data_IF_870261830078
#
_entry.id   IF_870261830078
#
_cell.length_a   1.000
_cell.length_b   1.000
_cell.length_c   1.000
_cell.angle_alpha   90.00
_cell.angle_beta   90.00
_cell.angle_gamma   90.00
#
_symmetry.space_group_name_H-M   'P 1'
#
loop_
_entity.id
_entity.type
_entity.pdbx_description
1 polymer ?
#
# COMPACT_ATOMS: atom_id res chain seq x y z
N UNK A 1 -5.66 1.79 -0.65
CA UNK A 1 -6.10 3.35 -0.55
C UNK A 1 -6.16 4.64 -1.88
N UNK A 2 -7.02 4.96 -1.98
CA UNK A 2 -7.58 6.23 -3.06
C UNK A 2 -7.36 7.42 -2.91
N UNK A 3 -6.52 8.23 -2.99
CA UNK A 3 -6.86 9.58 -2.98
C UNK A 3 -7.61 10.00 -4.06
N UNK A 4 -8.25 10.84 -3.47
CA UNK A 4 -9.77 11.54 -4.94
C UNK A 4 -9.45 13.22 -4.70
N UNK A 5 -9.42 13.66 -3.46
CA UNK A 5 -9.35 15.18 -3.62
C UNK A 5 -8.19 15.72 -2.52
N UNK A 6 -7.09 16.48 -2.01
CA UNK A 6 -6.35 16.89 -1.55
C UNK A 6 -6.31 18.33 -1.56
N UNK A 7 -7.34 19.22 -0.82
CA UNK A 7 -7.19 20.20 -0.23
C UNK A 7 -6.66 20.86 1.03
N UNK A 8 -4.98 20.84 1.45
CA UNK A 8 -4.30 21.11 2.49
C UNK A 8 -3.84 22.96 2.06
N UNK A 9 -3.84 23.71 3.11
CA UNK A 9 -3.12 25.07 2.71
C UNK A 9 -1.83 24.74 3.45
N UNK A 10 -1.03 25.76 2.30
CA UNK A 10 0.42 25.52 2.93
C UNK A 10 0.66 26.66 3.81
N UNK A 11 -0.12 27.45 3.85
CA UNK A 11 0.69 28.27 5.66
C UNK A 11 -0.17 27.75 6.91
N UNK A 12 -1.38 27.19 6.79
CA UNK A 12 -1.73 26.86 8.45
C UNK A 12 -1.41 25.22 8.42
N UNK A 13 -1.42 24.57 7.54
CA UNK A 13 -1.58 22.99 7.59
C UNK A 13 -3.42 22.54 7.91
N UNK A 14 -4.27 23.43 7.94
CA UNK A 14 -5.68 23.14 8.08
C UNK A 14 -5.69 22.49 6.26
N UNK A 15 -6.86 21.51 6.80
CA UNK A 15 -7.45 20.78 5.36
C UNK A 15 -8.42 19.62 5.35
N UNK A 16 -8.76 19.71 4.43
CA UNK A 16 -9.47 18.72 4.06
C UNK A 16 -8.70 17.81 2.66
N UNK A 17 -9.14 15.92 2.90
CA UNK A 17 -8.57 15.07 2.10
C UNK A 17 -10.07 13.86 2.45
N UNK A 18 -10.30 14.03 0.83
CA UNK A 18 -10.82 12.83 0.24
C UNK A 18 -10.53 11.58 -0.25
N UNK A 19 -10.66 10.65 0.66
CA UNK A 19 -10.34 9.55 0.31
C UNK A 19 -11.06 8.08 0.34
N UNK A 20 -10.73 7.19 -0.27
CA UNK A 20 -11.56 5.95 -0.49
C UNK A 20 -10.59 4.47 -0.33
N UNK A 21 -10.84 4.24 1.26
CA UNK A 21 -10.84 2.88 1.35
C UNK A 21 -10.77 1.42 0.99
N UNK A 22 -9.94 0.87 0.14
CA UNK A 22 -10.62 -0.13 -1.35
C UNK A 22 -10.01 -1.49 -0.79
N UNK A 23 -8.95 -1.09 0.32
CA UNK A 23 -8.70 -2.75 1.22
C UNK A 23 -8.82 -2.87 2.61
N UNK A 24 -8.84 -3.88 2.96
CA UNK A 24 -8.93 -4.16 4.56
C UNK A 24 -7.50 -3.53 5.73
N UNK A 25 -6.57 -3.47 4.68
CA UNK A 25 -5.46 -2.86 5.33
C UNK A 25 -5.29 -1.07 5.67
N UNK A 26 -6.18 -0.77 4.76
CA UNK A 26 -6.69 0.36 4.56
C UNK A 26 -6.99 1.00 5.56
N UNK A 27 -8.23 0.39 5.98
CA UNK A 27 -8.59 0.48 7.09
C UNK A 27 -7.99 0.73 8.65
N UNK A 28 -6.71 -0.06 8.23
CA UNK A 28 -5.64 0.36 9.48
C UNK A 28 -5.10 1.41 9.53
N UNK A 29 -4.92 2.05 8.04
CA UNK A 29 -4.10 3.48 8.06
C UNK A 29 -5.19 4.00 8.31
N UNK A 30 -6.71 4.02 8.15
CA UNK A 30 -7.21 5.22 8.07
C UNK A 30 -7.15 5.56 9.64
N UNK A 31 -7.59 4.23 11.02
CA UNK A 31 -7.73 4.32 12.36
C UNK A 31 -6.70 5.26 12.71
N UNK A 32 -5.30 5.02 11.89
CA UNK A 32 -3.88 5.67 12.75
C UNK A 32 -3.42 6.84 11.59
N UNK A 33 -4.77 7.55 10.71
CA UNK A 33 -5.00 8.90 10.22
C UNK A 33 -6.22 9.72 11.33
N UNK A 34 -7.25 8.81 11.60
CA UNK A 34 -8.62 9.66 12.80
C UNK A 34 -8.13 9.51 13.62
N UNK A 35 -7.93 11.25 14.13
CA UNK A 35 -8.00 11.49 15.48
C UNK A 35 -9.02 12.09 16.29
N UNK A 36 -9.00 12.07 17.77
CA UNK A 36 -10.12 12.79 18.42
C UNK A 36 -10.42 14.71 18.27
N UNK A 37 -11.70 14.82 18.06
CA UNK A 37 -11.80 16.15 17.65
C UNK A 37 -11.23 16.66 16.07
N UNK A 38 -11.10 15.59 15.43
CA UNK A 38 -11.19 15.78 13.41
C UNK A 38 -12.72 15.65 12.87
N UNK A 39 -12.68 16.09 12.07
CA UNK A 39 -14.38 16.13 11.42
C UNK A 39 -14.05 15.10 9.99
N UNK A 40 -14.92 13.99 10.28
CA UNK A 40 -15.18 13.04 9.46
C UNK A 40 -16.43 13.42 8.83
N UNK A 41 -16.67 13.59 7.58
CA UNK A 41 -17.72 13.58 6.46
C UNK A 41 -17.81 12.07 5.50
N UNK A 42 -19.26 11.26 5.99
CA UNK A 42 -19.08 10.15 5.17
C UNK A 42 -20.49 9.88 4.81
N UNK A 43 -20.99 8.77 3.99
CA UNK A 43 -22.37 8.61 3.82
C UNK A 43 -22.62 7.50 4.42
N UNK A 44 -24.00 7.77 5.25
CA UNK A 44 -24.22 7.08 6.21
C UNK A 44 -26.05 6.45 6.36
N UNK A 45 -26.69 5.64 6.99
CA UNK A 45 -27.74 5.00 6.88
C UNK A 45 -28.80 5.56 7.86
N UNK A 46 -29.33 6.18 8.33
CA UNK A 46 -30.07 6.71 9.83
C UNK A 46 -31.53 6.36 9.56
N UNK A 47 -32.27 5.99 10.62
CA UNK A 47 -33.82 5.59 10.64
C UNK A 47 -34.13 7.19 10.83
N UNK A 48 -35.16 7.50 10.33
CA UNK A 48 -35.82 8.78 10.60
C UNK A 48 -37.52 8.61 10.68
N UNK A 49 -37.71 8.97 11.92
CA UNK A 49 -39.35 9.07 12.65
C UNK A 49 -40.07 10.24 12.09
N UNK A 50 -40.60 10.53 11.28
CA UNK A 50 -41.68 11.49 10.97
C UNK A 50 -42.95 11.31 11.63
N UNK A 51 -43.54 12.20 12.37
CA UNK A 51 -44.99 12.32 13.16
C UNK A 51 -45.45 12.90 12.34
N UNK A 52 -46.80 12.66 11.68
CA UNK A 52 -47.32 13.15 10.99
C UNK A 52 -48.39 14.08 11.71
N UNK A 53 -49.51 14.91 10.91
CA UNK A 53 -50.32 15.75 11.96
C UNK A 53 -51.39 15.33 12.79
N UNK A 54 -51.38 13.62 12.55
CA UNK A 54 -52.78 12.98 13.00
C UNK A 54 -52.09 12.15 13.70
N UNK A 55 -50.91 12.15 14.49
CA UNK A 55 -50.09 11.37 15.62
C UNK A 55 -49.96 10.22 14.80
N UNK A 56 -49.62 9.63 13.69
CA UNK A 56 -49.35 8.46 12.96
C UNK A 56 -47.31 9.27 12.58
N UNK A 57 -46.73 8.08 13.56
CA UNK A 57 -45.51 8.07 13.17
C UNK A 57 -44.84 7.09 12.05
N UNK A 58 -44.71 7.55 10.97
CA UNK A 58 -43.57 7.06 9.83
C UNK A 58 -42.10 7.11 10.15
N UNK A 59 -41.35 5.35 9.76
CA UNK A 59 -39.99 5.46 9.71
C UNK A 59 -39.73 5.04 8.76
N UNK A 60 -38.34 5.91 7.89
CA UNK A 60 -38.05 5.86 6.97
C UNK A 60 -36.35 5.52 7.45
N UNK A 61 -35.81 4.53 6.74
CA UNK A 61 -34.32 4.93 6.09
C UNK A 61 -33.82 5.44 5.28
N UNK A 62 -33.16 6.40 5.60
CA UNK A 62 -32.32 7.31 4.63
C UNK A 62 -31.24 7.48 4.63
N UNK A 63 -30.24 7.24 3.56
CA UNK A 63 -29.01 7.73 3.44
C UNK A 63 -28.64 9.07 3.32
N UNK A 64 -28.04 9.23 3.34
CA UNK A 64 -27.39 11.02 4.06
C UNK A 64 -25.95 11.10 4.75
N UNK A 65 -25.29 12.28 4.01
CA UNK A 65 -24.40 12.75 4.11
C UNK A 65 -24.27 13.51 5.48
N UNK A 66 -23.31 12.96 6.55
CA UNK A 66 -23.05 13.53 7.57
C UNK A 66 -21.77 14.04 8.21
N UNK A 67 -21.29 15.14 8.43
CA UNK A 67 -20.13 15.99 8.82
C UNK A 67 -20.38 15.14 10.90
N UNK A 68 -19.59 14.50 10.92
CA UNK A 68 -18.75 14.35 12.61
C UNK A 68 -17.90 14.62 13.01
N UNK A 69 -18.30 15.39 14.24
CA UNK A 69 -16.86 15.51 15.13
C UNK A 69 -16.55 13.86 15.96
N UNK A 70 -15.21 14.19 15.37
CA UNK A 70 -15.27 12.05 16.54
C UNK A 70 -14.88 12.51 17.34
N UNK A 71 -15.66 11.90 18.70
CA UNK A 71 -15.13 11.37 20.37
C UNK A 71 -14.80 10.39 20.54
N UNK A 72 -14.97 9.43 19.51
CA UNK A 72 -14.52 7.96 20.53
C UNK A 72 -14.52 7.16 18.78
N UNK A 73 -13.48 6.24 18.80
CA UNK A 73 -12.73 5.51 17.27
C UNK A 73 -12.65 4.04 18.10
N UNK A 74 -13.65 3.32 17.53
CA UNK A 74 -13.47 1.47 17.82
C UNK A 74 -12.96 0.90 16.39
N UNK A 75 -11.76 0.04 16.77
CA UNK A 75 -11.80 -0.66 15.63
C UNK A 75 -11.43 -2.19 15.67
N UNK A 76 -12.26 -3.18 15.21
CA UNK A 76 -12.16 -4.52 14.94
C UNK A 76 -11.33 -5.16 14.39
N UNK A 77 -10.16 -5.33 14.44
CA UNK A 77 -9.07 -5.83 13.64
C UNK A 77 -9.56 -7.26 13.25
N UNK A 78 -10.18 -8.00 13.57
CA UNK A 78 -11.07 -9.16 13.03
C UNK A 78 -12.09 -9.14 12.15
N UNK A 79 -12.51 -7.96 12.06
CA UNK A 79 -13.51 -7.68 11.11
C UNK A 79 -13.12 -6.67 10.13
N UNK A 80 -11.66 -5.86 10.64
CA UNK A 80 -10.90 -4.91 9.54
C UNK A 80 -12.39 -3.62 9.31
N UNK A 81 -13.32 -3.58 10.52
CA UNK A 81 -14.22 -2.59 10.44
C UNK A 81 -13.79 -1.50 11.44
N UNK A 82 -13.78 -0.38 11.12
CA UNK A 82 -13.78 1.11 12.10
C UNK A 82 -14.77 1.57 12.04
N UNK A 83 -15.41 1.46 13.61
CA UNK A 83 -16.42 2.52 13.92
C UNK A 83 -15.90 3.60 14.44
N UNK A 84 -16.77 4.41 13.73
CA UNK A 84 -16.80 6.01 14.41
C UNK A 84 -17.64 6.87 14.80
N UNK A 85 -17.66 7.23 16.47
CA UNK A 85 -19.01 8.05 17.32
C UNK A 85 -18.41 9.02 17.21
N UNK A 86 -19.53 9.98 16.96
CA UNK A 86 -19.47 11.43 16.69
C UNK A 86 -20.68 12.21 16.87
N UNK A 87 -20.08 13.11 16.86
CA UNK A 87 -21.64 14.73 17.16
C UNK A 87 -21.75 15.35 16.07
N UNK A 88 -23.07 15.44 15.29
CA UNK A 88 -22.90 16.10 14.27
C UNK A 88 -22.65 18.12 13.99
N UNK A 89 -21.74 18.20 13.05
CA UNK A 89 -21.30 19.40 13.54
C UNK A 89 -21.89 20.65 12.24
N UNK A 90 -22.50 20.35 11.41
CA UNK A 90 -23.58 20.53 9.69
C UNK A 90 -24.67 19.96 9.99
N UNK A 91 -25.33 21.16 9.50
CA UNK A 91 -26.80 21.37 9.75
C UNK A 91 -27.01 20.09 8.58
N UNK A 92 -28.66 19.42 8.89
CA UNK A 92 -29.21 18.27 7.97
C UNK A 92 -30.04 18.16 7.97
N UNK A 93 -31.26 18.21 6.92
CA UNK A 93 -32.52 18.08 7.11
C UNK A 93 -33.05 16.91 7.57
N UNK A 94 -32.28 15.75 8.49
CA UNK A 94 -32.87 14.77 9.24
C UNK A 94 -32.04 14.75 10.43
N UNK A 95 -31.24 15.55 10.48
CA UNK A 95 -29.88 14.93 11.93
C UNK A 95 -30.11 16.81 12.60
N UNK A 96 -30.19 17.23 13.47
CA UNK A 96 -29.81 17.66 14.81
C UNK A 96 -28.47 17.94 14.47
N UNK A 97 -28.33 19.25 14.73
CA UNK A 97 -26.82 19.98 15.14
C UNK A 97 -26.33 19.72 16.60
N UNK A 98 -25.67 18.48 16.80
CA UNK A 98 -25.11 18.61 18.65
C UNK A 98 -25.79 16.90 18.70
N UNK A 99 -26.56 16.49 17.68
CA UNK A 99 -27.10 14.95 17.48
C UNK A 99 -25.59 13.99 17.95
N UNK A 100 -25.35 13.05 18.80
CA UNK A 100 -24.64 12.01 18.87
C UNK A 100 -25.25 10.84 17.59
N UNK A 101 -24.07 10.56 16.53
CA UNK A 101 -24.01 9.18 15.81
C UNK A 101 -22.88 8.68 15.92
N UNK A 102 -23.09 7.50 15.56
CA UNK A 102 -21.97 6.09 15.14
C UNK A 102 -22.26 5.50 13.97
N UNK A 103 -21.17 5.51 13.05
CA UNK A 103 -21.02 5.37 11.63
C UNK A 103 -19.67 4.51 11.66
N UNK A 104 -20.21 3.01 10.84
CA UNK A 104 -19.23 2.35 10.36
C UNK A 104 -18.34 2.86 8.87
N UNK A 105 -17.46 2.15 8.86
CA UNK A 105 -16.50 3.46 7.50
C UNK A 105 -16.55 1.89 6.63
N UNK A 106 -17.23 1.97 5.36
CA UNK A 106 -17.61 0.56 4.73
C UNK A 106 -15.95 1.04 3.35
N UNK A 107 -15.56 -0.44 3.25
CA UNK A 107 -14.67 -0.39 1.97
C UNK A 107 -15.23 0.23 0.47
N UNK A 108 -14.62 0.66 -0.17
CA UNK A 108 -15.21 1.39 -1.10
C UNK A 108 -16.18 2.67 -1.46
N UNK A 109 -16.29 2.91 -0.05
CA UNK A 109 -16.82 4.54 0.21
C UNK A 109 -16.18 5.45 0.06
N UNK A 110 -15.99 6.49 -0.55
CA UNK A 110 -16.04 8.12 -0.17
C UNK A 110 -16.11 8.52 1.33
N UNK A 111 -14.71 8.69 2.13
CA UNK A 111 -15.02 9.82 2.98
C UNK A 111 -14.26 11.00 2.78
N UNK A 112 -14.11 12.10 3.51
CA UNK A 112 -13.61 13.28 3.70
C UNK A 112 -13.22 13.70 5.15
N UNK A 113 -12.28 13.57 5.18
CA UNK A 113 -11.34 13.50 6.66
C UNK A 113 -11.18 15.24 6.49
N UNK A 114 -11.49 15.95 7.35
CA UNK A 114 -11.02 17.38 7.90
C UNK A 114 -9.76 17.15 9.42
N UNK A 115 -8.84 18.23 9.15
CA UNK A 115 -7.91 18.51 9.96
C UNK A 115 -7.55 19.66 10.46
N UNK A 116 -7.69 20.11 11.71
CA UNK A 116 -6.96 21.05 11.99
C UNK A 116 -5.42 21.64 11.71
N UNK A 117 -4.63 20.63 11.80
CA UNK A 117 -3.50 20.59 11.44
C UNK A 117 -3.34 18.94 10.42
N UNK A 118 -2.64 19.16 9.43
CA UNK A 118 -1.85 17.78 8.92
C UNK A 118 0.11 18.00 8.94
N UNK A 119 -0.04 16.74 10.09
CA UNK A 119 1.41 16.58 9.68
C UNK A 119 2.17 16.22 8.99
N UNK A 120 3.11 16.22 8.35
CA UNK A 120 4.09 15.34 7.74
C UNK A 120 3.98 13.80 7.81
N UNK A 121 3.74 13.43 9.37
CA UNK A 121 4.00 11.75 9.38
C UNK A 121 2.16 11.19 9.01
N UNK A 122 1.10 12.65 9.05
CA UNK A 122 -0.62 11.73 8.51
C UNK A 122 -0.44 12.01 6.72
N UNK A 123 0.58 12.93 6.25
CA UNK A 123 1.13 12.65 4.78
C UNK A 123 1.86 12.14 4.15
N UNK A 124 2.45 11.67 5.41
CA UNK A 124 3.19 10.50 4.79
C UNK A 124 2.35 8.67 4.17
N UNK A 125 2.26 8.92 5.63
CA UNK A 125 0.97 7.78 5.55
C UNK A 125 0.10 7.76 4.62
N UNK A 126 -0.78 8.77 4.38
CA UNK A 126 -1.60 8.53 2.94
C UNK A 126 -0.74 9.00 1.62
N UNK A 127 0.30 9.31 1.61
CA UNK A 127 1.67 8.69 0.58
C UNK A 127 1.67 7.51 0.33
N UNK A 128 2.12 7.03 1.46
CA UNK A 128 2.44 5.46 1.78
C UNK A 128 0.91 4.07 1.45
N UNK A 129 0.08 4.61 1.67
CA UNK A 129 -1.16 3.94 1.72
C UNK A 129 -1.69 4.21 0.63
N UNK A 130 -1.43 5.08 -0.43
CA UNK A 130 -1.95 5.39 -1.28
C UNK A 130 -1.37 4.89 -2.64
N UNK A 131 0.45 4.74 -2.44
CA UNK A 131 1.31 4.24 -3.09
C UNK A 131 1.48 2.79 -3.41
N UNK A 132 0.70 2.26 -4.69
CA UNK A 132 0.57 0.52 -4.30
C UNK A 132 2.22 -0.04 -5.04
N UNK A 133 2.84 1.25 -5.68
CA UNK A 133 4.26 1.06 -6.29
C UNK A 133 5.32 0.77 -4.76
N UNK A 134 5.20 2.13 -3.99
CA UNK A 134 6.15 1.62 -3.00
C UNK A 134 5.31 0.64 -1.38
N UNK A 135 4.50 0.01 -1.86
CA UNK A 135 4.16 -1.33 -1.05
C UNK A 135 4.33 -2.84 -1.85
N UNK A 136 4.49 -2.50 -3.05
CA UNK A 136 5.06 -3.66 -4.00
C UNK A 136 6.05 -4.27 -3.35
N UNK A 137 6.37 -5.44 -2.39
CA UNK A 137 7.34 -6.22 -2.15
C UNK A 137 7.82 -6.89 -3.41
N UNK A 138 7.36 -7.62 -4.41
CA UNK A 138 7.81 -8.39 -5.17
C UNK A 138 6.74 -7.95 -6.64
N UNK A 139 7.44 -8.12 -7.84
CA UNK A 139 6.91 -7.82 -9.08
C UNK A 139 7.18 -9.53 -9.57
N UNK A 140 5.90 -9.49 -10.31
CA UNK A 140 5.89 -10.88 -11.04
C UNK A 140 5.67 -10.94 -12.38
N UNK A 141 6.36 -11.40 -13.21
CA UNK A 141 6.06 -11.77 -14.84
C UNK A 141 5.58 -12.81 -15.06
N UNK A 142 4.24 -13.75 -15.43
CA UNK A 142 3.60 -14.95 -15.69
C UNK A 142 3.74 -14.69 -17.45
N UNK A 143 4.46 -15.62 -17.73
CA UNK A 143 4.41 -15.69 -19.05
C UNK A 143 4.44 -17.35 -19.73
N UNK A 144 3.76 -17.07 -21.01
CA UNK A 144 3.42 -18.42 -22.09
C UNK A 144 3.83 -17.79 -23.38
N UNK A 145 3.85 -18.57 -24.51
CA UNK A 145 4.47 -18.38 -25.93
C UNK A 145 3.18 -17.62 -26.36
N UNK A 146 3.59 -16.11 -26.80
CA UNK A 146 2.62 -15.07 -27.13
C UNK A 146 1.52 -14.28 -26.09
N UNK A 147 1.43 -14.89 -24.79
CA UNK A 147 1.06 -13.58 -23.53
C UNK A 147 1.64 -13.84 -22.15
N UNK A 148 2.04 -12.68 -21.84
CA UNK A 148 2.62 -12.21 -20.56
C UNK A 148 1.85 -11.41 -19.90
N UNK A 149 2.06 -11.44 -18.27
CA UNK A 149 1.09 -11.12 -17.56
C UNK A 149 2.55 -10.28 -16.35
N UNK A 150 2.41 -8.63 -16.46
CA UNK A 150 3.37 -8.25 -15.65
C UNK A 150 2.44 -7.91 -14.25
N UNK A 151 2.44 -8.50 -13.09
CA UNK A 151 2.00 -7.98 -12.45
C UNK A 151 2.95 -7.28 -10.75
N UNK A 152 2.05 -6.71 -10.15
CA UNK A 152 2.70 -6.65 -8.87
C UNK A 152 2.28 -7.05 -7.87
N UNK A 153 2.59 -7.34 -6.84
CA UNK A 153 2.54 -8.07 -5.64
C UNK A 153 2.62 -7.51 -4.45
N UNK A 154 1.57 -7.03 -3.63
CA UNK A 154 1.53 -6.10 -2.20
C UNK A 154 1.43 -7.12 -1.58
N UNK A 155 1.09 -6.86 -0.21
CA UNK A 155 0.80 -8.11 1.08
C UNK A 155 -0.26 -8.84 0.55
N UNK A 156 -1.19 -8.13 0.30
CA UNK A 156 -2.27 -8.18 0.30
C UNK A 156 -3.12 -8.31 -1.00
N UNK A 157 -2.64 -7.91 -2.37
CA UNK A 157 -3.49 -7.76 -3.44
C UNK A 157 -2.15 -7.84 -4.26
N UNK A 158 -2.48 -8.85 -5.59
CA UNK A 158 -2.11 -8.79 -6.77
C UNK A 158 -2.17 -7.76 -8.42
N UNK A 159 -1.83 -7.10 -8.40
CA UNK A 159 -2.06 -5.79 -9.50
C UNK A 159 -2.02 -6.03 -10.78
N UNK A 160 -2.41 -6.53 -11.99
CA UNK A 160 -1.61 -6.36 -12.87
C UNK A 160 -1.61 -5.05 -13.52
N UNK A 161 -0.22 -4.83 -13.97
CA UNK A 161 0.09 -3.45 -14.84
C UNK A 161 -0.12 -3.54 -16.39
N UNK A 162 0.81 -4.73 -17.10
CA UNK A 162 0.67 -5.00 -17.83
C UNK A 162 0.03 -5.96 -18.36
N UNK A 163 -0.37 -6.24 -19.25
CA UNK A 163 -1.06 -7.48 -20.42
C UNK A 163 -0.15 -7.12 -22.17
N UNK A 164 0.66 -8.13 -22.31
CA UNK A 164 1.09 -8.45 -23.38
C UNK A 164 1.03 -9.62 -24.27
N UNK A 165 0.14 -9.18 -25.36
CA UNK A 165 -0.18 -10.32 -26.64
C UNK A 165 0.51 -9.79 -27.63
N UNK A 166 0.79 -11.68 -28.03
CA UNK A 166 1.95 -11.49 -29.33
C UNK A 166 1.51 -12.62 -30.14
N UNK A 167 0.91 -12.56 -31.41
CA UNK A 167 0.42 -13.47 -32.11
C UNK A 167 1.68 -14.30 -32.99
N UNK A 168 2.24 -15.39 -31.70
CA UNK A 168 3.54 -15.59 -32.54
C UNK A 168 3.11 -16.99 -33.36
N UNK A 169 3.48 -16.82 -35.09
CA UNK A 169 3.39 -17.45 -36.23
C UNK A 169 4.13 -19.00 -35.54
N UNK A 170 3.61 -20.19 -35.66
CA UNK A 170 3.64 -21.80 -35.60
C UNK A 170 5.36 -21.91 -36.41
N UNK A 171 5.94 -22.90 -35.40
CA UNK A 171 7.26 -23.45 -36.24
C UNK A 171 7.19 -23.84 -37.59
N UNK A 172 7.41 -23.13 -38.77
CA UNK A 172 7.59 -23.89 -39.90
C UNK A 172 8.94 -24.12 -40.17
N UNK A 173 9.34 -25.29 -40.71
CA UNK A 173 11.04 -25.47 -41.67
C UNK A 173 11.02 -24.48 -43.19
N UNK A 174 12.32 -23.66 -42.81
CA UNK A 174 12.19 -22.47 -43.80
C UNK A 174 12.16 -21.29 -43.47
N UNK A 175 11.43 -20.72 -42.13
CA UNK A 175 10.76 -19.73 -41.95
C UNK A 175 11.64 -18.86 -40.57
N UNK A 176 11.73 -18.04 -40.95
CA UNK A 176 12.72 -17.34 -39.86
C UNK A 176 11.93 -16.34 -38.88
N UNK A 177 10.32 -16.34 -39.24
CA UNK A 177 9.66 -15.50 -38.88
C UNK A 177 9.08 -16.07 -37.69
N UNK A 178 8.96 -16.72 -36.95
CA UNK A 178 8.94 -17.37 -35.89
C UNK A 178 9.88 -17.01 -34.55
N UNK A 179 11.47 -16.47 -35.18
CA UNK A 179 12.22 -16.24 -33.63
C UNK A 179 12.22 -15.04 -34.39
N UNK A 180 12.06 -14.04 -35.24
CA UNK A 180 11.75 -12.48 -34.99
C UNK A 180 10.36 -12.34 -33.89
N UNK A 181 9.18 -13.39 -34.09
CA UNK A 181 8.12 -13.05 -33.46
C UNK A 181 8.43 -12.87 -31.85
N UNK A 182 9.20 -14.17 -31.44
CA UNK A 182 9.78 -14.70 -30.56
C UNK A 182 10.59 -12.88 -29.43
N UNK A 183 11.44 -13.02 -30.58
CA UNK A 183 12.37 -11.93 -30.22
C UNK A 183 11.68 -10.31 -29.78
N UNK A 184 10.72 -10.23 -30.61
CA UNK A 184 10.23 -9.20 -30.74
C UNK A 184 9.32 -8.94 -29.17
N UNK A 185 8.30 -10.43 -28.85
CA UNK A 185 7.67 -10.58 -27.40
C UNK A 185 8.27 -10.13 -26.28
N UNK A 186 9.54 -11.08 -26.43
CA UNK A 186 10.59 -10.50 -25.40
C UNK A 186 11.16 -8.77 -25.49
N UNK A 187 11.05 -8.20 -26.21
CA UNK A 187 11.67 -6.82 -26.14
C UNK A 187 10.29 -6.56 -25.84
N UNK A 188 9.12 -6.49 -26.07
CA UNK A 188 7.82 -5.75 -25.35
C UNK A 188 7.85 -6.13 -23.30
N UNK A 189 8.24 -7.21 -22.99
CA UNK A 189 8.11 -8.00 -21.94
C UNK A 189 9.14 -6.72 -21.42
N UNK A 190 10.53 -6.94 -21.66
CA UNK A 190 11.25 -5.79 -21.43
C UNK A 190 11.33 -4.50 -21.08
N UNK A 191 10.81 -3.84 -21.98
CA UNK A 191 9.96 -2.44 -21.97
C UNK A 191 8.72 -1.84 -20.98
N UNK A 192 7.69 -3.25 -21.28
CA UNK A 192 7.00 -3.17 -19.86
C UNK A 192 7.65 -3.56 -18.36
N UNK A 193 8.83 -4.26 -18.56
CA UNK A 193 9.30 -4.03 -17.10
C UNK A 193 10.08 -2.87 -16.67
N UNK A 194 11.02 -2.05 -17.47
CA UNK A 194 11.42 -0.65 -17.10
C UNK A 194 10.12 0.42 -16.90
N UNK A 195 9.26 -0.10 -17.77
CA UNK A 195 8.26 1.06 -17.45
C UNK A 195 7.36 0.94 -16.13
N UNK A 196 7.14 -0.28 -15.86
CA UNK A 196 6.25 -0.35 -14.62
C UNK A 196 6.59 -1.21 -12.99
N UNK A 197 8.14 -1.26 -13.25
CA UNK A 197 8.85 -2.02 -12.39
C UNK A 197 9.74 -0.66 -11.73
N UNK A 198 9.77 -0.60 -10.86
CA UNK A 198 11.13 0.23 -9.95
C UNK A 198 11.53 -0.33 -9.32
N UNK A 199 13.12 -1.03 -10.15
CA UNK A 199 13.88 -1.83 -9.29
C UNK A 199 14.70 -1.57 -7.51
N UNK A 200 14.72 0.07 -7.55
CA UNK A 200 15.12 0.20 -5.98
C UNK A 200 13.31 -0.27 -4.74
N UNK A 201 12.57 0.10 -5.46
CA UNK A 201 11.98 -0.58 -4.02
C UNK A 201 10.94 -1.83 -4.21
N UNK A 202 10.89 -2.67 -5.44
CA UNK A 202 10.53 -4.36 -5.41
C UNK A 202 12.31 -5.38 -4.77
N UNK A 203 11.63 -5.90 -3.78
CA UNK A 203 12.76 -6.79 -3.47
C UNK A 203 13.15 -8.00 -4.37
N UNK A 204 12.22 -8.45 -5.01
CA UNK A 204 12.43 -9.45 -6.00
C UNK A 204 11.98 -9.71 -7.27
N UNK A 205 12.01 -9.94 -8.35
CA UNK A 205 11.30 -10.58 -10.02
C UNK A 205 11.16 -11.59 -9.68
N UNK A 206 9.77 -12.10 -9.48
CA UNK A 206 9.29 -13.66 -9.79
C UNK A 206 9.25 -13.48 -11.83
N UNK A 207 10.15 -14.43 -12.69
CA UNK A 207 10.09 -15.12 -13.88
C UNK A 207 9.31 -16.46 -13.60
N UNK A 208 8.04 -16.15 -14.29
CA UNK A 208 7.61 -17.77 -14.15
C UNK A 208 6.49 -17.87 -15.37
N UNK A 209 6.97 -19.01 -15.63
CA UNK A 209 6.41 -19.82 -17.28
C UNK A 209 6.26 -21.05 -16.84
N UNK A 210 5.60 -22.00 -17.81
CA UNK A 210 5.31 -23.50 -18.12
C UNK A 210 7.01 -23.71 -19.55
N UNK A 211 7.59 -24.68 -18.89
CA UNK A 211 8.82 -25.05 -19.39
C UNK A 211 9.90 -24.18 -19.58
N UNK A 212 10.31 -24.15 -20.63
CA UNK A 212 11.90 -23.51 -20.76
C UNK A 212 11.52 -22.18 -21.19
N UNK A 213 10.80 -21.44 -21.10
CA UNK A 213 9.88 -20.03 -21.62
C UNK A 213 10.96 -18.85 -20.87
N UNK A 214 10.66 -19.27 -19.18
CA UNK A 214 11.35 -18.29 -18.15
C UNK A 214 13.10 -18.21 -18.41
N UNK A 215 13.68 -19.13 -18.38
CA UNK A 215 15.13 -19.99 -19.12
C UNK A 215 15.48 -18.81 -20.14
N UNK A 216 15.25 -18.89 -21.47
CA UNK A 216 15.19 -17.95 -22.84
C UNK A 216 15.08 -16.86 -22.41
N UNK A 217 14.45 -16.42 -21.93
CA UNK A 217 13.50 -15.25 -21.71
C UNK A 217 15.01 -14.62 -20.97
N UNK A 218 15.02 -14.82 -19.28
CA UNK A 218 16.47 -14.83 -18.62
C UNK A 218 17.75 -14.30 -19.64
N UNK A 219 18.04 -15.22 -20.20
CA UNK A 219 19.12 -15.15 -21.38
C UNK A 219 19.09 -13.99 -22.15
N UNK A 220 18.05 -13.79 -23.09
CA UNK A 220 17.56 -12.81 -23.60
C UNK A 220 17.70 -11.63 -23.52
N UNK A 221 17.00 -11.36 -21.85
CA UNK A 221 17.18 -10.04 -21.21
C UNK A 221 18.32 -9.55 -20.82
N UNK A 222 19.53 -10.37 -20.31
CA UNK A 222 21.11 -10.49 -19.49
C UNK A 222 21.43 -9.77 -21.08
N UNK A 223 21.19 -10.66 -22.08
CA UNK A 223 21.71 -10.22 -23.18
C UNK A 223 21.33 -8.65 -24.30
N UNK A 224 20.14 -8.30 -23.94
CA UNK A 224 19.84 -7.29 -23.96
C UNK A 224 20.43 -6.18 -23.54
N UNK A 225 20.46 -6.41 -21.84
CA UNK A 225 21.15 -5.38 -21.32
C UNK A 225 22.91 -5.39 -21.31
N UNK A 226 23.28 -6.14 -21.96
CA UNK A 226 24.71 -5.91 -22.14
C UNK A 226 24.52 -4.94 -23.82
N UNK A 227 23.59 -5.48 -24.70
CA UNK A 227 23.87 -4.76 -26.05
C UNK A 227 23.09 -2.88 -25.64
N UNK A 228 22.65 -3.03 -24.55
CA UNK A 228 22.01 -1.26 -24.27
C UNK A 228 22.50 -0.64 -23.23
N UNK A 229 23.58 -1.41 -22.50
CA UNK A 229 24.67 -0.92 -21.20
C UNK A 229 23.86 -0.14 -20.38
N UNK A 230 22.63 -0.99 -19.98
CA UNK A 230 21.51 -0.75 -18.82
C UNK A 230 21.86 -1.41 -17.42
N UNK A 231 22.42 -0.42 -17.09
CA UNK A 231 22.57 -0.54 -15.97
C UNK A 231 22.06 -1.07 -14.56
N UNK A 232 20.66 -0.53 -14.23
CA UNK A 232 19.51 -1.01 -13.86
C UNK A 232 18.91 -2.82 -13.65
N UNK A 233 19.36 -3.28 -14.93
CA UNK A 233 19.39 -4.63 -15.23
C UNK A 233 20.26 -5.57 -15.12
N UNK A 234 21.18 -5.11 -15.12
CA UNK A 234 23.05 -5.64 -14.74
C UNK A 234 22.93 -6.18 -13.17
N UNK A 235 22.43 -4.96 -12.95
CA UNK A 235 23.44 -4.51 -10.86
C UNK A 235 21.70 -5.60 -10.44
N UNK A 236 20.90 -5.54 -10.76
CA UNK A 236 19.64 -6.04 -10.31
C UNK A 236 19.44 -7.95 -10.64
N UNK A 237 20.61 -8.16 -11.08
CA UNK A 237 20.61 -9.83 -12.00
C UNK A 237 20.24 -10.27 -11.14
N UNK A 238 20.82 -10.54 -9.55
CA UNK A 238 20.35 -11.30 -8.31
C UNK A 238 18.86 -11.45 -7.95
N UNK A 239 18.01 -10.64 -8.50
CA UNK A 239 16.66 -10.24 -7.96
C UNK A 239 15.85 -10.97 -8.63
N UNK A 240 16.39 -11.28 -10.00
CA UNK A 240 15.53 -12.43 -11.01
C UNK A 240 15.28 -13.62 -10.27
N UNK A 241 13.95 -14.24 -10.10
CA UNK A 241 13.67 -15.57 -9.66
C UNK A 241 13.19 -16.59 -10.52
N UNK A 242 13.86 -17.30 -11.25
CA UNK A 242 13.06 -18.73 -11.58
C UNK A 242 11.77 -19.42 -11.33
N UNK A 243 10.63 -18.99 -11.52
CA UNK A 243 9.74 -20.26 -10.93
C UNK A 243 9.08 -21.04 -11.72
N UNK A 244 8.58 -22.39 -11.75
CA UNK A 244 7.48 -23.01 -12.42
C UNK A 244 6.31 -22.37 -12.31
N UNK A 245 5.57 -22.62 -13.56
CA UNK A 245 4.05 -22.19 -13.65
C UNK A 245 3.44 -23.08 -14.46
N UNK A 246 1.93 -23.56 -14.67
CA UNK A 246 1.57 -24.26 -15.37
C UNK A 246 0.85 -23.47 -16.56
N UNK A 247 0.88 -22.54 -16.35
CA UNK A 247 0.34 -21.17 -17.37
C UNK A 247 0.64 -20.15 -17.13
N UNK A 248 0.37 -19.32 -18.40
CA UNK A 248 0.55 -17.55 -18.72
C UNK A 248 -0.18 -16.94 -17.76
N UNK A 249 -1.42 -17.91 -17.37
CA UNK A 249 -2.26 -16.16 -16.83
C UNK A 249 -2.82 -16.39 -15.47
N UNK A 250 -3.26 -15.26 -15.37
CA UNK A 250 -3.46 -14.46 -13.61
C UNK A 250 -3.72 -15.93 -12.63
N UNK A 251 -4.64 -16.81 -13.04
CA UNK A 251 -4.03 -17.81 -12.45
C UNK A 251 -3.08 -18.83 -11.50
N UNK A 252 -1.93 -18.84 -12.65
CA UNK A 252 -1.09 -19.20 -12.09
C UNK A 252 0.21 -18.31 -10.94
N UNK A 253 -0.10 -17.34 -10.75
CA UNK A 253 -0.35 -16.72 -9.32
C UNK A 253 -0.37 -17.17 -8.55
N UNK A 254 -0.94 -18.05 -8.53
CA UNK A 254 -1.30 -18.62 -6.94
C UNK A 254 -0.87 -20.11 -6.85
N UNK A 255 -0.13 -20.22 -8.00
CA UNK A 255 0.31 -21.53 -7.92
C UNK A 255 1.97 -21.04 -7.45
N UNK A 256 2.42 -19.83 -8.11
CA UNK A 256 3.67 -19.54 -7.80
C UNK A 256 4.25 -19.04 -6.58
N UNK A 257 2.84 -18.20 -6.14
CA UNK A 257 3.39 -18.00 -4.41
C UNK A 257 3.50 -19.01 -3.61
N UNK A 258 2.98 -20.54 -4.12
CA UNK A 258 2.86 -21.31 -3.09
C UNK A 258 4.07 -22.27 -2.87
N UNK A 259 4.93 -21.78 -4.29
CA UNK A 259 6.37 -22.38 -4.08
C UNK A 259 7.16 -22.32 -2.93
N UNK A 260 7.87 -22.83 -2.11
CA UNK A 260 9.00 -22.97 -0.81
C UNK A 260 10.05 -22.16 -1.24
N UNK A 261 10.37 -21.96 -2.73
CA UNK A 261 11.40 -21.15 -2.99
C UNK A 261 10.99 -19.93 -2.80
N UNK A 262 9.91 -19.51 -3.30
CA UNK A 262 9.39 -18.15 -3.47
C UNK A 262 9.04 -17.78 -1.67
N UNK A 263 8.33 -18.40 -0.82
CA UNK A 263 8.01 -17.98 0.34
C UNK A 263 9.25 -17.79 1.37
N UNK A 264 10.37 -18.29 1.08
CA UNK A 264 11.58 -18.13 2.10
C UNK A 264 11.91 -16.37 1.56
N UNK A 265 11.84 -16.01 0.35
CA UNK A 265 11.96 -14.67 -0.53
C UNK A 265 11.04 -13.87 -0.22
N UNK A 266 10.08 -14.27 0.23
CA UNK A 266 8.55 -13.45 0.55
C UNK A 266 9.20 -12.85 1.89
N UNK A 267 9.04 -13.95 2.94
CA UNK A 267 9.55 -14.17 4.77
C UNK A 267 10.37 -12.90 4.81
N UNK A 268 11.30 -12.00 4.11
CA UNK A 268 12.30 -10.84 3.88
C UNK A 268 11.36 -9.66 3.46
N UNK A 269 10.35 -9.46 4.58
CA UNK A 269 9.03 -8.82 3.98
C UNK A 269 9.41 -7.63 5.48
N UNK A 270 8.49 -6.36 4.95
CA UNK A 270 9.13 -5.49 5.64
C UNK A 270 8.98 -5.79 7.59
N UNK A 271 8.30 -6.66 7.98
CA UNK A 271 8.26 -7.25 9.00
C UNK A 271 9.77 -7.97 9.56
N UNK A 272 10.38 -8.49 8.55
CA UNK A 272 11.65 -9.16 8.78
C UNK A 272 12.71 -8.44 9.02
N UNK A 273 12.58 -6.69 8.05
CA UNK A 273 13.14 -5.05 8.40
C UNK A 273 13.34 -4.95 9.58
N UNK A 274 12.21 -5.06 10.47
CA UNK A 274 11.84 -4.47 11.21
C UNK A 274 12.15 -5.50 12.56
N UNK A 275 12.52 -6.35 12.29
CA UNK A 275 12.93 -7.28 13.02
C UNK A 275 14.37 -7.35 13.11
N UNK A 276 15.07 -7.33 11.84
CA UNK A 276 16.54 -6.94 11.96
C UNK A 276 16.91 -5.74 12.63
N UNK A 277 16.33 -4.32 12.41
CA UNK A 277 16.63 -3.37 12.81
C UNK A 277 16.21 -3.64 15.04
N UNK A 278 15.54 -4.19 14.94
CA UNK A 278 15.98 -4.64 16.33
C UNK A 278 16.91 -5.87 17.10
N UNK A 279 17.42 -6.57 15.99
CA UNK A 279 18.44 -7.36 16.16
C UNK A 279 19.62 -6.63 16.25
N UNK A 280 19.84 -5.85 15.31
CA UNK A 280 20.69 -4.76 15.28
C UNK A 280 20.98 -3.88 16.26
N UNK A 281 19.51 -3.22 16.96
CA UNK A 281 20.11 -2.99 17.95
C UNK A 281 20.24 -3.16 19.46
N UNK A 282 19.79 -5.22 20.01
CA UNK A 282 20.30 -5.75 20.50
C UNK A 282 21.47 -6.35 20.35
N UNK A 283 22.70 -6.01 19.41
CA UNK A 283 23.65 -6.37 19.05
C UNK A 283 24.51 -5.08 19.25
N UNK A 284 24.11 -3.75 18.68
CA UNK A 284 24.33 -3.00 19.40
C UNK A 284 24.77 -2.54 21.05
N UNK A 285 23.87 -2.57 21.46
CA UNK A 285 23.36 -2.80 23.43
C UNK A 285 24.44 -3.96 23.66
N UNK A 286 24.97 -5.12 23.03
CA UNK A 286 25.61 -6.14 23.53
C UNK A 286 27.32 -5.71 23.23
N UNK A 287 27.55 -5.04 21.94
CA UNK A 287 28.73 -4.75 21.43
C UNK A 287 29.66 -3.14 22.44
N UNK A 288 28.65 -2.37 22.44
CA UNK A 288 29.11 -0.69 22.59
C UNK A 288 27.46 -0.14 23.28
N UNK A 289 27.60 -0.99 24.44
CA UNK A 289 26.59 -0.45 25.59
C UNK A 289 25.94 1.71 25.69
N UNK A 290 27.26 2.40 25.20
CA UNK A 290 27.11 4.18 24.93
C UNK A 290 26.76 4.69 23.74
N UNK A 291 26.06 3.46 23.19
CA UNK A 291 25.60 3.78 22.09
C UNK A 291 24.19 3.68 21.48
N UNK A 292 23.99 2.51 21.96
CA UNK A 292 21.93 2.12 22.09
C UNK A 292 21.21 2.89 23.23
N UNK A 293 20.45 3.56 23.16
CA UNK A 293 19.55 4.09 24.01
C UNK A 293 17.68 3.50 24.05
N UNK A 294 17.22 3.39 25.32
CA UNK A 294 15.76 3.55 25.15
C UNK A 294 15.35 4.64 26.02
N UNK A 295 13.94 4.80 26.05
CA UNK A 295 13.44 5.52 27.00
C UNK A 295 13.08 7.32 26.92
N UNK A 296 12.20 7.87 27.87
CA UNK A 296 11.82 8.89 27.13
C UNK A 296 12.46 9.65 27.37
N UNK A 297 13.50 10.04 28.18
CA UNK A 297 14.39 11.08 29.26
C UNK A 297 15.87 10.95 27.92
N UNK A 298 16.04 10.54 27.51
CA UNK A 298 17.63 10.25 26.46
C UNK A 298 17.51 11.72 25.75
N UNK A 299 18.89 11.69 25.80
CA UNK A 299 18.96 13.77 24.97
C UNK A 299 19.20 13.04 24.11
N UNK A 300 18.62 13.51 22.86
CA UNK A 300 18.63 13.61 20.99
C UNK A 300 20.38 13.81 20.67
N UNK A 301 21.31 13.56 20.93
CA UNK A 301 22.66 13.46 20.63
C UNK A 301 22.90 12.45 19.83
N UNK A 302 22.20 11.22 20.05
CA UNK A 302 23.01 9.80 19.34
C UNK A 302 21.80 9.08 18.93
N UNK A 303 22.01 8.49 18.18
CA UNK A 303 20.69 7.20 18.00
C UNK A 303 20.01 6.69 18.67
N UNK A 304 18.85 6.96 18.22
CA UNK A 304 17.30 6.52 19.24
C UNK A 304 16.40 5.47 18.31
N UNK A 305 16.00 4.53 19.06
CA UNK A 305 15.41 3.40 18.45
C UNK A 305 13.65 4.61 18.66
N UNK A 306 12.91 4.65 17.90
CA UNK A 306 11.39 5.21 18.33
C UNK A 306 10.61 3.96 18.01
N UNK A 307 9.88 3.76 18.87
CA UNK A 307 8.30 3.04 18.91
C UNK A 307 7.81 3.84 18.13
N UNK A 308 7.26 3.99 17.01
CA UNK A 308 6.16 4.68 16.48
C UNK A 308 4.73 4.49 16.79
N UNK A 309 3.74 4.90 16.70
CA UNK A 309 2.26 4.65 16.75
C UNK A 309 1.50 4.01 16.35
N UNK A 310 2.54 3.41 15.07
CA UNK A 310 1.87 2.30 13.78
C UNK A 310 2.69 1.16 14.21
N UNK A 311 3.51 0.91 15.22
CA UNK A 311 3.85 -0.33 15.76
C UNK A 311 5.31 -0.47 14.84
N UNK A 312 5.75 0.29 14.31
CA UNK A 312 7.03 0.23 13.42
C UNK A 312 8.22 0.68 14.81
N UNK A 313 9.09 0.51 14.44
CA UNK A 313 10.85 0.77 14.70
C UNK A 313 11.45 1.36 13.99
N UNK A 314 11.37 2.41 14.36
CA UNK A 314 12.10 3.56 13.33
C UNK A 314 13.57 3.86 14.22
N UNK A 315 14.81 3.85 13.36
CA UNK A 315 15.92 3.96 13.18
C UNK A 315 16.64 5.64 13.28
N UNK A 316 16.59 6.50 14.18
CA UNK A 316 16.77 8.06 13.83
C UNK A 316 18.35 8.49 14.10
N UNK A 317 18.75 8.99 13.61
CA UNK A 317 19.62 10.43 14.24
C UNK A 317 18.89 11.27 14.58
N UNK A 318 18.31 11.72 15.85
CA UNK A 318 17.78 12.81 16.23
C UNK A 318 18.78 14.03 15.60
N UNK A 319 18.42 14.76 14.48
CA UNK A 319 18.74 16.34 14.36
C UNK A 319 17.76 16.98 14.99
N UNK A 320 18.47 17.79 16.13
CA UNK A 320 18.22 18.89 16.86
C UNK A 320 17.26 20.05 16.70
N UNK A 321 15.70 19.57 16.75
CA UNK A 321 15.14 20.90 16.91
C UNK A 321 14.53 21.06 18.14
N UNK A 322 15.36 22.06 18.83
CA UNK A 322 14.72 22.42 20.17
C UNK A 322 13.42 23.26 20.31
N UNK A 323 11.92 22.58 19.99
CA UNK A 323 10.96 22.89 20.96
C UNK A 323 10.78 22.93 22.42
N UNK A 324 11.06 24.07 23.42
CA UNK A 324 10.81 23.73 24.69
C UNK A 324 9.54 24.25 25.07
N UNK A 325 8.46 23.30 25.50
CA UNK A 325 7.52 23.58 26.19
C UNK A 325 7.79 23.57 27.68
N UNK A 326 8.18 24.82 28.35
CA UNK A 326 7.60 24.83 29.94
C UNK A 326 6.78 25.01 30.32
N UNK A 327 6.66 23.76 30.97
CA UNK A 327 5.55 23.13 31.73
C UNK A 327 5.67 24.14 33.15
N UNK A 328 4.35 25.07 33.65
CA UNK A 328 4.48 25.10 35.06
C UNK A 328 3.93 24.55 35.71
#
# INVERSE_FOLDING_TARGET
MKLLKRNISEKDGTGSVTLRAEEPEDMWHVFNLIHKGDVLKTTTVRKVVKEGATGSTSSQRLRMSLALEIDHIDFDPAKCLLRIKGINVEENPHVRMGASHTTDLELNKDFTLKKNCWDLMSIERIETACNVAKQADVAAVVMQTGLAHLCLITSHMTVIRAKIESSIPRKRPGNTSHAKGVERFYDNIVQSLKRHIDFNLVKCVLLASPGFVKDDFLKYMLDYAIRTDDKVILENKARFILVHASSGHKHALDEVLADQKVKVQLEDTKAAGDVKCLDTFFEMLHSDQDRAYYGYNVRPRKMVVTWEADGRYSMSFARTTRTRWKLS
#
